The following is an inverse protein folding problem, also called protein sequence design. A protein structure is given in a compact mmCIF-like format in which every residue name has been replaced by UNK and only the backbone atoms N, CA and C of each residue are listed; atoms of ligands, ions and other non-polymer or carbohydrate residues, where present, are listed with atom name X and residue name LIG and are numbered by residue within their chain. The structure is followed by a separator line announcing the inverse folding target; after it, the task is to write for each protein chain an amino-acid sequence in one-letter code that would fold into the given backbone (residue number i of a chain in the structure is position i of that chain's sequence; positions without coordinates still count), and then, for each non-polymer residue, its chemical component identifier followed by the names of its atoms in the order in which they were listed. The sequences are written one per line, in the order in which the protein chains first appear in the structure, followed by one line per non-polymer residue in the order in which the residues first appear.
data_IF_289538774510
#
_entry.id   IF_289538774510
#
_cell.length_a   1.000
_cell.length_b   1.000
_cell.length_c   1.000
_cell.angle_alpha   90.00
_cell.angle_beta   90.00
_cell.angle_gamma   90.00
#
_symmetry.space_group_name_H-M   'P 1'
#
loop_
_entity.id
_entity.type
_entity.pdbx_description
1 polymer ?
#
# COMPACT_ATOMS: atom_id res chain seq x y z
N UNK A 1 13.87 -8.57 2.72
CA UNK A 1 12.40 -8.17 2.26
C UNK A 1 11.74 -7.88 3.40
N UNK A 2 10.92 -6.96 3.24
CA UNK A 2 10.35 -6.46 4.34
C UNK A 2 8.88 -5.63 3.70
N UNK A 3 7.45 -6.05 4.77
CA UNK A 3 6.02 -5.71 4.75
C UNK A 3 6.26 -4.27 4.87
N UNK A 4 5.28 -3.76 4.17
CA UNK A 4 4.67 -2.27 3.89
C UNK A 4 3.52 -2.10 4.36
N UNK A 5 3.03 -1.64 5.09
CA UNK A 5 1.01 -1.36 5.25
C UNK A 5 0.92 0.04 4.53
N UNK A 6 0.18 -0.34 3.82
CA UNK A 6 -0.07 1.04 2.86
C UNK A 6 -2.00 0.93 3.62
N UNK A 7 -2.49 2.67 4.14
CA UNK A 7 -3.50 2.93 4.80
C UNK A 7 -4.04 3.74 3.87
N UNK A 8 -5.37 4.49 3.87
CA UNK A 8 -6.15 5.60 3.35
C UNK A 8 -6.09 5.23 1.63
N UNK A 9 -6.35 4.22 1.40
CA UNK A 9 -6.15 4.11 0.37
C UNK A 9 -8.15 4.26 -0.90
N UNK A 10 -7.80 4.82 -1.65
CA UNK A 10 -9.20 5.13 -2.59
C UNK A 10 -9.93 3.96 -2.57
N UNK A 11 -11.09 3.95 -2.29
CA UNK A 11 -12.55 3.10 -2.68
C UNK A 11 -12.11 2.36 -4.15
N UNK A 12 -11.96 2.65 -4.99
CA UNK A 12 -11.36 2.00 -6.32
C UNK A 12 -9.76 1.50 -6.66
N UNK A 13 -9.08 1.56 -5.49
CA UNK A 13 -7.80 0.59 -5.46
C UNK A 13 -8.01 -0.59 -5.96
N UNK A 14 -7.47 -1.08 -6.31
CA UNK A 14 -6.86 -2.67 -7.27
C UNK A 14 -5.69 -3.03 -6.90
N UNK A 15 -5.18 -4.41 -6.39
CA UNK A 15 -4.06 -4.89 -6.80
C UNK A 15 -2.86 -4.47 -7.38
N UNK A 16 -3.17 -4.66 -8.66
CA UNK A 16 -2.48 -4.69 -9.65
C UNK A 16 -2.17 -3.00 -10.19
N UNK A 17 -3.09 -2.28 -9.95
CA UNK A 17 -2.45 -0.58 -9.47
C UNK A 17 -1.65 -0.25 -8.56
N UNK A 18 -1.66 -1.29 -7.06
CA UNK A 18 -0.67 -0.69 -6.20
C UNK A 18 0.33 -1.82 -6.87
N UNK A 19 0.55 -2.97 -6.63
CA UNK A 19 1.43 -3.46 -7.73
C UNK A 19 2.55 -2.66 -8.62
N UNK A 20 1.72 -1.74 -9.59
CA UNK A 20 2.50 -0.76 -10.74
C UNK A 20 3.23 0.04 -9.84
N UNK A 21 2.42 0.67 -8.70
CA UNK A 21 3.12 1.95 -7.74
C UNK A 21 4.55 1.41 -7.11
N UNK A 22 4.48 -0.25 -6.75
CA UNK A 22 5.49 -0.38 -5.74
C UNK A 22 6.75 -1.24 -6.64
N UNK A 23 6.43 -1.64 -7.83
CA UNK A 23 7.33 -2.28 -8.87
C UNK A 23 8.30 -1.34 -8.75
N UNK A 24 8.62 -0.01 -9.52
CA UNK A 24 9.50 0.91 -9.94
C UNK A 24 10.62 0.57 -8.42
N UNK A 25 10.36 0.27 -7.10
CA UNK A 25 11.12 0.83 -6.27
C UNK A 25 11.92 -0.75 -6.00
N UNK A 26 10.80 -1.45 -6.08
CA UNK A 26 12.14 -3.37 -5.97
C UNK A 26 10.98 -4.34 -6.31
N UNK A 27 11.12 -5.33 -6.21
CA UNK A 27 10.64 -6.84 -6.55
C UNK A 27 9.34 -6.95 -5.38
N UNK A 28 8.16 -6.86 -6.06
CA UNK A 28 7.04 -7.37 -5.17
C UNK A 28 6.70 -8.88 -5.02
N UNK A 29 6.80 -9.01 -3.72
CA UNK A 29 6.82 -10.77 -3.65
C UNK A 29 5.66 -11.14 -2.81
N UNK A 30 4.98 -10.04 -2.38
CA UNK A 30 3.48 -10.64 -1.99
C UNK A 30 2.67 -9.37 -1.80
N UNK A 31 1.41 -9.43 -2.18
CA UNK A 31 0.48 -8.13 -1.89
C UNK A 31 -0.75 -8.58 -1.81
N UNK A 32 -1.47 -7.97 -0.49
CA UNK A 32 -2.72 -8.29 0.15
C UNK A 32 -3.78 -7.53 0.26
N UNK A 33 -4.66 -7.09 -0.74
CA UNK A 33 -5.66 -5.63 -0.48
C UNK A 33 -6.71 -6.28 0.42
N UNK A 34 -7.21 -5.72 1.58
CA UNK A 34 -8.13 -5.63 2.46
C UNK A 34 -8.98 -4.64 2.25
N UNK A 35 -9.75 -4.32 1.44
CA UNK A 35 -10.79 -3.42 1.15
C UNK A 35 -12.20 -4.11 1.28
N UNK A 36 -13.25 -3.82 2.73
CA UNK A 36 -13.98 -4.16 3.23
C UNK A 36 -15.52 -3.05 2.33
N UNK A 37 -16.14 -3.44 1.41
CA UNK A 37 -16.91 -2.66 0.43
C UNK A 37 -18.28 -2.54 1.39
N UNK A 38 -18.01 -3.42 2.75
CA UNK A 38 -19.63 -3.56 3.25
C UNK A 38 -20.01 -2.55 4.25
N UNK A 39 -18.43 -2.26 4.80
CA UNK A 39 -18.44 -1.97 6.03
C UNK A 39 -17.82 -0.16 5.58
N UNK A 40 -18.65 0.68 5.22
CA UNK A 40 -18.18 2.15 5.20
C UNK A 40 -17.12 3.31 5.85
N UNK A 41 -17.22 2.58 7.06
CA UNK A 41 -16.24 3.00 8.47
C UNK A 41 -15.19 2.61 8.26
N UNK A 42 -14.93 2.07 7.31
CA UNK A 42 -13.34 1.09 7.22
C UNK A 42 -12.36 1.49 6.28
N UNK A 43 -11.34 2.12 6.43
CA UNK A 43 -10.61 2.69 5.41
C UNK A 43 -9.62 1.53 4.82
N UNK A 44 -9.98 1.01 3.55
CA UNK A 44 -9.38 0.22 3.17
C UNK A 44 -7.94 0.38 3.17
N UNK A 45 -6.84 -1.00 3.25
CA UNK A 45 -5.72 -1.05 3.38
C UNK A 45 -4.97 -2.30 2.38
N UNK A 46 -3.85 -2.50 2.42
CA UNK A 46 -3.52 -3.08 1.81
C UNK A 46 -1.44 -2.91 2.50
N UNK A 47 -1.12 -4.62 2.13
CA UNK A 47 -0.02 -4.87 2.71
C UNK A 47 0.84 -5.31 1.75
N UNK A 48 1.71 -4.99 1.46
CA UNK A 48 2.91 -5.53 0.56
C UNK A 48 4.32 -5.92 0.68
N UNK A 49 4.74 -6.99 0.35
CA UNK A 49 6.08 -7.54 0.75
C UNK A 49 6.90 -7.33 -0.59
N UNK A 50 8.07 -6.62 -0.41
CA UNK A 50 8.48 -5.89 -1.31
C UNK A 50 10.10 -5.93 -1.04
N UNK A 51 11.72 -5.90 -1.61
CA UNK A 51 13.34 -6.04 -0.54
C UNK A 51 13.14 -4.36 -0.70
N UNK A 52 12.68 -3.23 -1.49
CA UNK A 52 13.15 -1.64 -1.12
C UNK A 52 11.96 -0.69 -0.48
N UNK A 53 11.40 -1.50 0.78
CA UNK A 53 10.23 -1.50 1.14
C UNK A 53 10.94 0.37 1.82
N UNK A 54 11.84 0.26 2.21
CA UNK A 54 12.01 2.19 2.38
C UNK A 54 12.24 3.12 1.47
N UNK A 55 12.50 2.42 0.42
CA UNK A 55 12.57 3.81 -0.89
C UNK A 55 11.04 3.89 -1.16
N UNK A 56 10.41 2.82 -1.36
CA UNK A 56 8.68 3.08 -1.62
C UNK A 56 8.18 3.96 -0.45
N UNK A 57 8.39 3.67 0.83
CA UNK A 57 7.43 4.21 1.82
C UNK A 57 8.33 5.89 1.27
N UNK A 58 9.45 6.10 1.62
CA UNK A 58 9.63 7.76 1.33
C UNK A 58 9.38 8.45 0.05
N UNK A 59 8.98 7.34 -1.35
CA UNK A 59 8.45 7.90 -2.48
C UNK A 59 6.66 8.46 -2.27
N UNK A 60 5.92 7.19 -1.53
CA UNK A 60 4.79 7.47 -1.96
C UNK A 60 3.89 7.80 -0.60
N UNK A 61 4.43 7.92 0.62
CA UNK A 61 3.94 7.72 1.99
C UNK A 61 3.97 9.31 1.35
N UNK A 62 2.55 10.16 1.88
CA UNK A 62 1.59 11.52 1.61
C UNK A 62 1.54 12.00 0.11
N UNK A 63 1.81 10.73 -0.81
CA UNK A 63 1.66 10.59 -2.35
C UNK A 63 -0.02 10.92 -2.28
N UNK A 64 -0.42 11.62 -3.37
CA UNK A 64 -2.05 11.50 -3.59
C UNK A 64 -2.21 10.64 -4.75
N UNK A 65 -3.24 9.27 -4.66
CA UNK A 65 -3.97 8.99 -5.77
C UNK A 65 -5.34 9.07 -5.48
N UNK A 66 -5.56 9.28 -6.54
CA UNK A 66 -7.25 9.63 -7.03
C UNK A 66 -7.41 10.63 -6.17
N UNK A 67 -8.18 10.82 -4.93
CA UNK A 67 -8.79 11.47 -3.88
C UNK A 67 -8.06 11.85 -2.46
N UNK A 68 -7.17 10.61 -2.44
CA UNK A 68 -6.57 10.64 -0.99
C UNK A 68 -5.02 10.46 -1.16
N UNK A 69 -4.27 10.77 0.21
CA UNK A 69 -3.50 10.77 0.75
C UNK A 69 -3.08 9.20 1.12
N UNK A 70 -2.35 8.70 0.65
CA UNK A 70 -1.45 7.63 1.35
C UNK A 70 -1.10 7.65 2.29
N UNK A 71 -1.16 6.51 3.16
CA UNK A 71 -0.18 6.66 4.16
C UNK A 71 0.67 5.48 3.68
N UNK A 72 1.91 4.97 3.88
CA UNK A 72 3.24 4.00 3.98
C UNK A 72 3.67 3.78 4.85
N UNK A 73 3.85 3.02 5.45
CA UNK A 73 4.63 2.47 6.44
C UNK A 73 5.35 1.33 6.57
N UNK A 74 6.19 0.82 7.33
CA UNK A 74 6.95 0.13 7.39
C UNK A 74 6.21 -0.86 8.64
N UNK A 75 5.49 -2.01 8.16
CA UNK A 75 5.04 -3.51 8.92
C UNK A 75 5.86 -3.90 10.03
N UNK A 76 6.08 -3.53 11.08
CA UNK A 76 7.06 -3.93 12.06
C UNK A 76 5.93 -5.14 12.78
N UNK A 77 6.28 -6.44 12.63
CA UNK A 77 5.49 -7.39 13.64
C UNK A 77 6.53 -7.77 15.03
N UNK A 78 6.35 -7.22 16.16
CA UNK A 78 6.87 -6.85 17.28
C UNK A 78 7.11 -8.71 18.06
#
# INVERSE_FOLDING_TARGET
MEKVFISALPFKVTEPELQAYFEPYGQVTSLELHADWEEASFEPYAVVEMENAEDAIKALDGKIIGSTYLRVNKLVVL
#
